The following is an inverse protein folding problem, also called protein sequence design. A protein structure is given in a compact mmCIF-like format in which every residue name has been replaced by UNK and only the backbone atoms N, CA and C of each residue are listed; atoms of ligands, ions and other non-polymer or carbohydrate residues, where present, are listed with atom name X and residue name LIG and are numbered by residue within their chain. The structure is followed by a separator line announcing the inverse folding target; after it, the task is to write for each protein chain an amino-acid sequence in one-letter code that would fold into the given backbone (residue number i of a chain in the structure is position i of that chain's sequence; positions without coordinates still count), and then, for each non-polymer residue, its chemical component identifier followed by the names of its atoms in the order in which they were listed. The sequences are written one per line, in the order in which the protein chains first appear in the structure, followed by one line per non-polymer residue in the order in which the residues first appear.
data_IF_386815709987
#
_entry.id   IF_386815709987
#
_cell.length_a   1.000
_cell.length_b   1.000
_cell.length_c   1.000
_cell.angle_alpha   90.00
_cell.angle_beta   90.00
_cell.angle_gamma   90.00
#
_symmetry.space_group_name_H-M   'P 1'
#
loop_
_entity.id
_entity.type
_entity.pdbx_description
1 polymer ?
#
# COMPACT_ATOMS: atom_id res chain seq x y z
N UNK A 1 -6.38 6.53 -0.89
CA UNK A 1 -5.82 6.50 0.42
C UNK A 1 -4.67 5.56 1.15
N UNK A 2 -4.23 6.37 2.12
CA UNK A 2 -2.54 5.46 2.43
C UNK A 2 -3.18 4.62 3.84
N UNK A 3 -2.24 3.91 3.52
CA UNK A 3 -2.12 2.68 4.93
C UNK A 3 -0.79 2.93 5.21
N UNK A 4 -0.46 2.92 6.36
CA UNK A 4 0.91 3.36 7.18
C UNK A 4 0.76 2.74 8.64
N UNK A 5 1.93 1.87 8.31
CA UNK A 5 2.37 1.09 9.96
C UNK A 5 3.01 2.62 11.05
N UNK A 6 2.45 2.22 12.30
CA UNK A 6 2.93 3.22 13.17
C UNK A 6 4.67 3.11 13.05
N UNK A 7 4.91 1.95 13.50
CA UNK A 7 6.47 1.52 13.27
C UNK A 7 7.15 1.77 11.86
N UNK A 8 8.25 2.35 12.55
CA UNK A 8 8.95 3.00 10.91
C UNK A 8 9.82 1.90 10.50
N UNK A 9 9.51 1.43 8.79
CA UNK A 9 10.33 1.19 8.29
C UNK A 9 10.07 1.58 6.77
N UNK A 10 11.37 1.71 6.23
CA UNK A 10 11.97 2.64 5.08
C UNK A 10 11.04 2.35 4.04
N UNK A 11 10.79 1.17 3.59
CA UNK A 11 9.71 0.99 2.41
C UNK A 11 9.06 -0.97 2.45
N UNK A 12 8.75 -1.16 1.47
CA UNK A 12 7.85 -2.41 1.68
C UNK A 12 9.21 -3.74 1.92
N UNK A 13 9.99 -3.77 1.33
CA UNK A 13 11.09 -4.61 1.44
C UNK A 13 11.56 -5.29 3.02
N UNK A 14 11.99 -3.70 3.52
CA UNK A 14 12.10 -3.34 4.83
C UNK A 14 10.81 -3.55 5.97
N UNK A 15 9.36 -3.56 5.77
CA UNK A 15 8.71 -3.78 6.72
C UNK A 15 8.54 -5.42 6.35
N UNK A 16 8.77 -5.86 5.06
CA UNK A 16 8.79 -7.38 5.39
C UNK A 16 9.90 -8.27 5.79
N UNK A 17 10.75 -7.27 5.81
CA UNK A 17 11.72 -8.32 6.58
C UNK A 17 11.95 -8.16 8.53
N UNK A 18 11.01 -7.76 8.72
CA UNK A 18 10.78 -7.74 10.12
C UNK A 18 10.37 -8.68 11.05
N UNK A 19 9.80 -9.53 9.97
CA UNK A 19 9.12 -10.93 10.33
C UNK A 19 8.26 -10.85 11.63
N UNK A 20 7.54 -10.06 11.86
CA UNK A 20 6.48 -10.09 12.37
C UNK A 20 5.34 -10.03 12.66
N UNK A 21 4.48 -10.07 11.73
CA UNK A 21 3.69 -9.68 10.86
C UNK A 21 2.77 -8.82 10.92
N UNK A 22 3.61 -7.69 10.72
CA UNK A 22 3.36 -6.12 10.58
C UNK A 22 2.43 -5.99 8.67
N UNK A 23 3.52 -6.28 8.26
CA UNK A 23 3.26 -6.47 6.64
C UNK A 23 1.59 -7.01 6.39
N UNK A 24 1.19 -8.12 7.02
CA UNK A 24 -0.10 -8.92 6.75
C UNK A 24 -1.10 -8.17 7.56
N UNK A 25 -1.10 -7.42 8.66
CA UNK A 25 -1.68 -6.74 8.67
C UNK A 25 -1.70 -5.28 8.19
N UNK A 26 -0.33 -4.81 6.53
CA UNK A 26 -0.64 -3.72 6.41
C UNK A 26 -1.49 -4.32 5.15
N UNK A 27 -1.58 -5.05 4.75
CA UNK A 27 -2.47 -5.46 3.92
C UNK A 27 -4.11 -5.96 4.16
N UNK A 28 -4.31 -6.48 5.06
CA UNK A 28 -5.53 -6.39 5.58
C UNK A 28 -5.81 -5.31 6.00
N UNK A 29 -5.43 -4.14 6.52
CA UNK A 29 -5.83 -2.87 6.34
C UNK A 29 -6.03 -2.13 4.98
N UNK A 30 -4.72 -2.64 4.13
CA UNK A 30 -5.47 -1.76 2.96
C UNK A 30 -6.65 -2.38 2.35
N UNK A 31 -7.01 -3.40 2.24
CA UNK A 31 -8.25 -4.34 1.82
C UNK A 31 -9.47 -3.65 2.79
N UNK A 32 -9.08 -3.43 4.43
CA UNK A 32 -10.77 -2.44 5.20
C UNK A 32 -10.99 -1.39 4.46
N UNK A 33 -9.73 -1.03 4.45
CA UNK A 33 -10.03 0.87 3.40
C UNK A 33 -10.70 0.83 2.55
N UNK A 34 -10.02 -0.07 1.62
CA UNK A 34 -10.64 -0.33 0.39
C UNK A 34 -12.41 -0.67 0.31
N UNK A 35 -12.65 -1.53 1.32
CA UNK A 35 -14.37 -1.78 1.59
C UNK A 35 -14.93 -0.37 2.34
N UNK A 36 -14.27 0.15 3.18
CA UNK A 36 -14.93 1.28 3.60
C UNK A 36 -15.24 2.80 2.92
N UNK A 37 -14.14 2.91 1.85
CA UNK A 37 -13.52 3.87 0.52
C UNK A 37 -14.99 3.19 -0.77
N UNK A 38 -15.44 1.48 -0.49
CA UNK A 38 -16.94 1.58 -1.50
C UNK A 38 -16.28 0.98 -2.87
N UNK A 39 -14.86 1.30 -2.72
CA UNK A 39 -13.88 0.39 -4.27
C UNK A 39 -13.82 -1.16 -4.04
N UNK A 40 -14.09 -2.10 -3.10
CA UNK A 40 -13.42 -3.52 -2.77
C UNK A 40 -14.25 -4.32 -4.16
N UNK A 41 -15.46 -3.99 -4.20
CA UNK A 41 -16.64 -4.88 -5.53
C UNK A 41 -16.12 -4.53 -6.73
N UNK A 42 -15.74 -3.05 -6.66
CA UNK A 42 -15.68 -2.88 -8.37
C UNK A 42 -13.70 -3.22 -8.77
N UNK A 43 -13.07 -3.65 -7.68
CA UNK A 43 -11.82 -3.45 -7.96
C UNK A 43 -10.72 -2.54 -7.67
N UNK A 44 -9.74 -2.56 -7.13
CA UNK A 44 -9.01 -1.48 -6.74
C UNK A 44 -7.07 -2.29 -6.69
N UNK A 45 -6.18 -1.60 -6.89
CA UNK A 45 -4.79 -1.61 -6.50
C UNK A 45 -4.45 -1.05 -5.21
N UNK A 46 -3.41 -2.04 -4.81
CA UNK A 46 -2.22 -1.41 -3.71
C UNK A 46 -1.45 -1.05 -4.58
N UNK A 47 -0.31 -0.21 -4.16
CA UNK A 47 1.11 0.00 -4.89
C UNK A 47 2.17 0.60 -3.45
N UNK A 48 3.00 -0.33 -3.80
CA UNK A 48 4.25 0.10 -2.79
C UNK A 48 5.27 0.58 -3.42
N UNK A 49 5.57 1.92 -3.76
CA UNK A 49 7.28 2.39 -4.25
C UNK A 49 8.47 2.14 -3.43
N UNK A 50 9.41 1.45 -3.81
CA UNK A 50 10.32 1.16 -2.81
C UNK A 50 11.68 1.87 -3.76
N UNK A 51 12.53 2.65 -2.92
CA UNK A 51 13.25 3.74 -3.75
C UNK A 51 12.90 4.68 -4.40
N UNK A 52 13.71 6.07 -5.01
CA UNK A 52 13.27 7.04 -5.45
C UNK A 52 13.30 7.08 -7.14
N UNK A 53 13.73 5.90 -7.24
CA UNK A 53 13.51 5.29 -9.02
C UNK A 53 11.89 4.79 -9.31
N UNK A 54 11.29 4.59 -8.10
CA UNK A 54 10.14 4.02 -8.29
C UNK A 54 8.83 5.31 -7.75
N UNK A 55 9.72 6.14 -7.81
CA UNK A 55 8.46 7.58 -7.37
C UNK A 55 8.72 7.44 -5.66
N UNK A 56 9.38 7.17 -4.73
CA UNK A 56 9.01 7.04 -3.67
C UNK A 56 9.85 8.57 -2.88
N UNK A 57 9.14 9.31 -2.11
CA UNK A 57 9.71 10.16 -1.93
C UNK A 57 9.53 10.71 -0.17
N UNK A 58 8.64 9.83 0.65
CA UNK A 58 8.51 9.39 1.97
C UNK A 58 9.11 8.17 2.31
N UNK A 59 10.30 8.20 2.94
CA UNK A 59 11.03 6.72 3.20
C UNK A 59 10.35 6.35 4.62
N UNK A 60 8.92 6.05 4.34
CA UNK A 60 8.22 5.44 5.80
C UNK A 60 7.29 5.01 4.92
N UNK A 61 7.13 3.81 4.78
CA UNK A 61 6.48 2.41 4.31
C UNK A 61 4.93 3.09 4.17
N UNK A 62 4.36 3.19 3.04
CA UNK A 62 3.10 3.16 2.72
C UNK A 62 2.71 2.51 1.52
N UNK A 63 1.41 2.04 2.31
CA UNK A 63 0.59 1.26 0.81
C UNK A 63 -0.62 2.50 0.13
N UNK A 64 -0.10 2.31 -1.01
CA UNK A 64 -1.54 3.37 -1.96
C UNK A 64 -2.50 2.36 -2.21
N UNK A 65 -3.61 3.19 -1.65
CA UNK A 65 -5.24 2.23 -2.36
C UNK A 65 -5.83 3.50 -3.23
N UNK A 66 -5.64 2.66 -4.60
CA UNK A 66 -6.17 3.19 -5.33
C UNK A 66 -7.83 2.65 -5.90
N UNK A 67 -8.57 3.53 -6.01
CA UNK A 67 -10.33 2.69 -6.51
C UNK A 67 -10.86 3.58 -7.03
N UNK A 68 -12.29 3.31 -7.48
CA UNK A 68 -13.22 4.92 -7.64
C UNK A 68 -13.35 4.85 -9.13
N UNK A 69 -12.66 4.06 -10.34
CA UNK A 69 -12.26 4.47 -11.43
C UNK A 69 -11.48 2.88 -12.14
N UNK A 70 -11.58 3.08 -13.22
CA UNK A 70 -10.76 2.11 -14.37
C UNK A 70 -9.39 2.47 -13.46
N UNK A 71 -8.56 1.51 -13.87
CA UNK A 71 -6.99 1.30 -13.18
C UNK A 71 -6.46 0.88 -14.89
N UNK A 72 -5.68 1.76 -15.27
CA UNK A 72 -4.95 1.04 -16.69
C UNK A 72 -3.78 0.22 -16.21
N UNK A 73 -3.31 0.02 -17.59
CA UNK A 73 -1.51 -0.75 -17.57
C UNK A 73 -0.99 0.05 -18.35
N UNK A 74 0.30 0.23 -18.32
CA UNK A 74 1.10 0.02 -17.12
C UNK A 74 0.81 0.33 -15.60
N UNK A 75 1.08 0.19 -14.71
CA UNK A 75 0.36 0.88 -13.99
C UNK A 75 1.76 2.30 -13.14
N UNK A 76 1.88 3.25 -14.14
CA UNK A 76 2.91 3.58 -14.26
C UNK A 76 4.36 3.08 -14.50
#
# INVERSE_FOLDING_TARGET
MLVIPKEHHADAAALAQADDGLADEVLKSAHEVAVLDGVSEGGYRIVFNTGAGAGQTVFHVHAHVLGGRDLTWPPG
#
